data_IF_888627560573
#
_entry.id   IF_888627560573
#
_cell.length_a   1.000
_cell.length_b   1.000
_cell.length_c   1.000
_cell.angle_alpha   90.00
_cell.angle_beta   90.00
_cell.angle_gamma   90.00
#
_symmetry.space_group_name_H-M   'P 1'
#
loop_
_entity.id
_entity.type
_entity.pdbx_description
1 polymer ?
#
# COMPACT_ATOMS: atom_id res chain seq x y z
N UNK A 1 4.69 30.32 -10.34
CA UNK A 1 5.58 29.32 -9.68
C UNK A 1 5.68 27.94 -10.27
N UNK A 2 4.73 26.97 -10.53
CA UNK A 2 4.80 25.39 -11.20
C UNK A 2 5.80 26.05 -12.69
N UNK A 3 5.15 26.84 -13.51
CA UNK A 3 5.58 26.76 -14.40
C UNK A 3 7.52 27.25 -14.54
N UNK A 4 7.65 28.03 -13.73
CA UNK A 4 9.39 28.29 -13.25
C UNK A 4 10.05 27.18 -13.26
N UNK A 5 9.20 26.36 -11.72
CA UNK A 5 9.73 25.52 -11.45
C UNK A 5 10.22 24.50 -12.52
N UNK A 6 9.16 23.79 -13.35
CA UNK A 6 9.60 23.00 -14.61
C UNK A 6 10.44 23.87 -15.36
N UNK A 7 10.70 24.80 -15.86
CA UNK A 7 11.57 25.46 -17.04
C UNK A 7 13.09 25.27 -16.00
N UNK A 8 13.20 25.64 -14.68
CA UNK A 8 14.78 25.64 -14.17
C UNK A 8 15.00 23.89 -13.84
N UNK A 9 13.84 22.94 -13.72
CA UNK A 9 14.15 21.60 -13.73
C UNK A 9 14.66 21.09 -15.22
N UNK A 10 14.17 21.23 -16.24
CA UNK A 10 14.36 21.07 -17.54
C UNK A 10 15.91 21.78 -17.97
N UNK A 11 16.37 22.86 -17.57
CA UNK A 11 17.47 23.34 -17.65
C UNK A 11 18.53 22.43 -17.01
N UNK A 12 18.35 22.27 -15.64
CA UNK A 12 18.98 21.24 -14.71
C UNK A 12 19.24 19.85 -15.39
N UNK A 13 18.26 19.40 -16.07
CA UNK A 13 18.52 17.83 -16.31
C UNK A 13 19.07 18.30 -17.75
N UNK A 14 18.93 19.18 -18.98
CA UNK A 14 20.10 19.09 -19.80
C UNK A 14 21.37 19.71 -19.39
N UNK A 15 21.68 20.04 -18.50
CA UNK A 15 23.13 20.28 -18.00
C UNK A 15 23.51 18.69 -17.38
N UNK A 16 22.73 18.23 -16.60
CA UNK A 16 23.19 16.88 -15.77
C UNK A 16 23.40 15.78 -17.10
N UNK A 17 22.40 15.32 -17.99
CA UNK A 17 22.66 14.62 -18.72
C UNK A 17 24.39 15.15 -19.78
N UNK A 18 24.33 16.71 -20.03
CA UNK A 18 25.70 17.17 -20.50
C UNK A 18 27.36 16.28 -20.24
N UNK A 19 27.18 15.30 -18.67
CA UNK A 19 28.21 15.22 -18.23
C UNK A 19 28.94 13.66 -18.49
N UNK A 20 27.91 13.15 -19.03
CA UNK A 20 28.09 11.50 -19.56
C UNK A 20 27.64 11.50 -21.55
N UNK A 21 27.81 10.37 -22.04
CA UNK A 21 27.11 9.59 -22.75
C UNK A 21 26.35 8.68 -23.49
N UNK A 22 25.87 7.98 -21.73
CA UNK A 22 25.40 6.78 -21.59
C UNK A 22 24.72 7.41 -19.69
N UNK A 23 23.46 6.54 -19.92
CA UNK A 23 22.70 6.73 -18.66
C UNK A 23 22.63 5.10 -18.15
N UNK A 24 22.48 5.10 -16.83
CA UNK A 24 21.97 4.11 -16.20
C UNK A 24 21.23 4.40 -14.92
N UNK A 25 20.13 3.89 -14.70
CA UNK A 25 19.15 3.98 -13.35
C UNK A 25 19.25 2.51 -12.72
N UNK A 26 19.72 3.02 -11.69
CA UNK A 26 19.78 2.11 -10.62
C UNK A 26 19.03 2.35 -8.90
N UNK A 27 18.43 3.17 -8.91
CA UNK A 27 17.39 3.88 -7.90
C UNK A 27 16.30 3.37 -7.75
N UNK A 28 15.85 1.90 -7.66
CA UNK A 28 14.58 1.69 -7.27
C UNK A 28 13.77 2.07 -6.17
N UNK A 29 14.18 2.76 -5.31
CA UNK A 29 13.68 3.30 -4.01
C UNK A 29 12.90 4.85 -4.52
N UNK A 30 13.21 5.42 -5.47
CA UNK A 30 12.87 6.45 -6.51
C UNK A 30 11.89 6.54 -7.47
N UNK A 31 11.59 5.82 -7.98
CA UNK A 31 11.55 4.49 -9.51
C UNK A 31 9.75 5.38 -9.90
N UNK A 32 8.85 5.64 -8.33
CA UNK A 32 7.97 5.81 -8.53
C UNK A 32 7.60 7.61 -9.02
N UNK A 33 9.25 8.33 -8.89
CA UNK A 33 8.70 9.33 -8.79
C UNK A 33 9.80 10.07 -10.11
N UNK A 34 8.91 11.20 -10.78
CA UNK A 34 9.55 11.77 -12.23
C UNK A 34 10.32 12.91 -11.93
N UNK A 35 11.71 12.60 -11.39
CA UNK A 35 12.24 13.05 -10.81
C UNK A 35 13.51 13.33 -12.06
N UNK A 36 14.14 14.63 -11.80
CA UNK A 36 15.10 14.95 -12.73
C UNK A 36 16.41 14.15 -13.17
N UNK A 37 16.71 13.23 -12.13
CA UNK A 37 17.70 12.27 -12.34
C UNK A 37 17.45 10.76 -12.19
N UNK A 38 16.39 10.78 -12.39
CA UNK A 38 15.85 9.20 -12.45
C UNK A 38 14.17 8.83 -13.80
N UNK A 39 14.35 10.38 -13.97
CA UNK A 39 12.89 9.41 -14.86
C UNK A 39 13.84 10.82 -16.29
N UNK A 40 13.22 12.14 -15.85
CA UNK A 40 13.30 13.17 -16.94
C UNK A 40 15.14 13.31 -17.94
N UNK A 41 16.15 12.81 -17.10
CA UNK A 41 17.28 12.55 -17.85
C UNK A 41 17.46 11.75 -18.51
N UNK A 42 16.83 10.79 -18.43
CA UNK A 42 16.12 9.55 -20.15
C UNK A 42 16.04 9.76 -21.52
N UNK A 43 15.44 11.01 -21.09
CA UNK A 43 14.84 11.44 -21.89
C UNK A 43 15.76 11.92 -23.43
N UNK A 44 17.63 12.25 -22.69
CA UNK A 44 18.15 12.61 -23.47
C UNK A 44 19.21 11.71 -23.97
N UNK A 45 19.30 10.41 -23.28
CA UNK A 45 19.59 8.92 -24.12
C UNK A 45 18.69 8.56 -24.37
N UNK A 46 18.22 8.83 -26.37
CA UNK A 46 17.39 7.74 -26.68
C UNK A 46 17.54 5.62 -26.49
N UNK A 47 18.87 6.05 -26.76
CA UNK A 47 19.51 4.94 -27.17
C UNK A 47 20.37 4.22 -26.10
N UNK A 48 21.03 4.61 -25.17
CA UNK A 48 22.31 4.82 -24.76
C UNK A 48 21.58 5.22 -23.04
N UNK A 49 20.51 4.14 -22.49
CA UNK A 49 19.81 4.13 -21.38
C UNK A 49 19.42 2.85 -20.89
N UNK A 50 19.64 2.31 -19.40
CA UNK A 50 19.79 0.88 -19.22
C UNK A 50 19.54 0.96 -17.97
N UNK A 51 18.38 0.29 -17.54
CA UNK A 51 18.65 -0.50 -15.81
C UNK A 51 20.46 -0.73 -15.34
N UNK A 52 20.42 -0.57 -14.02
CA UNK A 52 21.56 -1.19 -13.24
C UNK A 52 21.15 -2.51 -12.95
N UNK A 53 21.64 -3.24 -11.90
CA UNK A 53 21.59 -4.57 -11.42
C UNK A 53 20.64 -4.54 -10.36
N UNK A 54 20.66 -3.65 -10.04
CA UNK A 54 19.58 -3.57 -8.80
C UNK A 54 18.28 -3.32 -8.96
N UNK A 55 17.96 -2.44 -9.74
CA UNK A 55 16.40 -2.18 -10.88
C UNK A 55 16.43 -3.19 -11.44
N UNK A 56 17.33 -3.95 -12.48
CA UNK A 56 16.88 -5.36 -13.05
C UNK A 56 16.71 -6.28 -11.53
N UNK A 57 17.20 -6.78 -10.71
CA UNK A 57 16.82 -7.53 -9.72
C UNK A 57 15.56 -7.70 -9.02
N UNK A 58 14.83 -6.00 -8.97
CA UNK A 58 13.98 -5.73 -8.47
C UNK A 58 12.78 -5.74 -9.54
N UNK A 59 13.16 -5.67 -10.60
CA UNK A 59 11.74 -6.15 -11.49
C UNK A 59 12.05 -7.45 -11.84
N UNK A 60 13.18 -8.31 -12.06
CA UNK A 60 12.71 -9.64 -12.47
C UNK A 60 11.97 -10.22 -10.59
N UNK A 61 12.15 -9.66 -9.74
CA UNK A 61 11.63 -10.24 -8.72
C UNK A 61 10.36 -9.85 -8.47
N UNK A 62 9.51 -8.59 -8.99
CA UNK A 62 8.26 -7.81 -9.01
C UNK A 62 7.54 -8.59 -10.13
N UNK A 63 8.19 -9.39 -11.37
CA UNK A 63 7.85 -10.11 -12.85
C UNK A 63 7.97 -11.33 -11.82
N UNK A 64 8.70 -12.23 -11.54
CA UNK A 64 8.21 -13.49 -10.71
C UNK A 64 7.20 -13.99 -9.67
N UNK A 65 7.09 -12.47 -9.00
CA UNK A 65 5.61 -12.82 -7.91
C UNK A 65 4.58 -12.47 -8.71
N UNK A 66 4.14 -11.76 -9.80
CA UNK A 66 3.15 -11.38 -10.66
C UNK A 66 2.80 -12.20 -11.68
N UNK A 67 4.12 -12.85 -12.31
CA UNK A 67 3.16 -13.35 -13.52
C UNK A 67 3.33 -15.55 -13.14
N UNK A 68 4.21 -15.52 -12.05
CA UNK A 68 3.56 -17.07 -11.56
C UNK A 68 4.33 -17.62 -10.44
N UNK A 69 3.74 -16.52 -9.59
CA UNK A 69 3.35 -16.85 -7.86
C UNK A 69 3.17 -18.39 -7.42
N UNK A 70 3.78 -18.74 -6.43
CA UNK A 70 4.13 -19.88 -5.41
C UNK A 70 2.47 -19.64 -4.80
N UNK A 71 1.89 -20.56 -4.72
CA UNK A 71 0.49 -21.09 -3.90
C UNK A 71 0.70 -21.53 -2.88
N UNK A 72 0.11 -20.42 -1.98
CA UNK A 72 -1.53 -19.65 -1.51
C UNK A 72 -0.07 -18.49 -1.73
N UNK A 73 -0.76 -17.54 -2.22
CA UNK A 73 -0.58 -15.94 -3.04
C UNK A 73 -1.36 -15.12 -1.80
N UNK A 74 -0.23 -14.30 -1.08
CA UNK A 74 -0.98 -13.57 -0.09
C UNK A 74 -0.39 -12.36 -0.27
N UNK A 75 -1.30 -11.06 -0.27
CA UNK A 75 -1.01 -9.72 -0.44
C UNK A 75 -1.51 -8.95 0.71
N UNK A 76 -0.81 -8.52 1.48
CA UNK A 76 -0.38 -7.55 2.70
C UNK A 76 -0.92 -5.73 2.06
N UNK A 77 -1.90 -5.30 2.35
CA UNK A 77 -2.20 -3.76 2.00
C UNK A 77 -2.18 -3.01 3.46
N UNK A 78 -1.85 -1.99 3.82
CA UNK A 78 -1.30 -1.24 4.62
C UNK A 78 -1.90 0.20 3.95
N UNK A 79 -2.79 1.03 4.99
CA UNK A 79 -2.55 2.49 4.02
C UNK A 79 -3.85 3.32 5.09
N UNK A 80 -4.31 4.65 4.63
CA UNK A 80 -4.85 5.05 5.63
C UNK A 80 -6.53 4.99 4.88
N UNK A 81 -6.31 5.25 3.37
CA UNK A 81 -7.60 5.81 2.95
C UNK A 81 -8.31 4.46 1.53
N UNK A 82 -9.00 3.84 1.94
CA UNK A 82 -9.56 2.92 0.63
C UNK A 82 -9.46 3.83 -0.49
N UNK A 83 -9.88 4.89 -0.78
CA UNK A 83 -10.18 5.54 -2.24
C UNK A 83 -8.55 5.95 -2.63
N UNK A 84 -7.51 5.71 -1.98
CA UNK A 84 -6.12 5.68 -2.66
C UNK A 84 -5.59 4.47 -3.34
N UNK A 85 -6.61 2.56 -2.67
CA UNK A 85 -5.97 1.45 -2.85
C UNK A 85 -6.86 0.81 -4.02
N UNK A 86 -7.91 1.44 -4.03
CA UNK A 86 -9.03 0.54 -5.02
C UNK A 86 -8.31 0.16 -6.17
N UNK A 87 -7.84 0.69 -7.24
CA UNK A 87 -7.64 -0.20 -8.07
C UNK A 87 -6.37 -1.04 -8.03
N UNK A 88 -5.41 -0.92 -6.89
CA UNK A 88 -4.52 -1.85 -6.66
C UNK A 88 -5.46 -3.19 -5.98
N UNK A 89 -5.87 -2.70 -5.04
CA UNK A 89 -6.68 -3.71 -4.42
C UNK A 89 -7.58 -4.89 -5.61
N UNK A 90 -8.59 -3.85 -6.23
CA UNK A 90 -8.73 -4.33 -7.74
C UNK A 90 -8.02 -5.51 -8.68
N UNK A 91 -6.96 -4.81 -8.86
CA UNK A 91 -5.82 -5.61 -9.52
C UNK A 91 -5.30 -7.01 -9.31
N UNK A 92 -4.85 -6.71 -7.81
CA UNK A 92 -4.50 -7.97 -7.01
C UNK A 92 -5.71 -9.09 -6.43
N UNK A 93 -6.71 -8.65 -6.31
CA UNK A 93 -7.78 -9.61 -6.14
C UNK A 93 -7.80 -10.88 -7.40
N UNK A 94 -7.61 -9.99 -8.49
CA UNK A 94 -7.32 -11.07 -9.66
C UNK A 94 -6.38 -12.34 -9.50
N UNK A 95 -5.14 -12.29 -8.71
CA UNK A 95 -4.37 -12.58 -8.85
C UNK A 95 -3.49 -13.22 -7.50
N UNK A 96 -4.13 -12.87 -6.34
CA UNK A 96 -4.17 -13.81 -4.79
C UNK A 96 -5.01 -14.18 -4.60
N UNK A 97 -4.06 -15.37 -3.37
CA UNK A 97 -5.29 -16.22 -2.82
C UNK A 97 -6.11 -15.60 -1.69
N UNK A 98 -5.10 -14.60 -1.03
CA UNK A 98 -5.66 -13.89 0.58
C UNK A 98 -4.93 -12.54 0.12
N UNK A 99 -5.93 -11.99 0.84
CA UNK A 99 -5.43 -10.13 0.58
C UNK A 99 -5.98 -9.87 2.34
N UNK A 100 -4.79 -9.09 3.07
CA UNK A 100 -4.70 -8.67 4.31
C UNK A 100 -5.35 -7.11 3.85
N UNK A 101 -6.04 -6.62 4.48
CA UNK A 101 -5.99 -5.10 4.73
C UNK A 101 -5.78 -4.70 6.17
N UNK A 102 -5.23 -3.59 5.91
CA UNK A 102 -4.49 -3.01 7.08
C UNK A 102 -4.53 -1.37 7.59
N UNK A 103 -4.10 -0.72 8.56
CA UNK A 103 -4.35 0.77 8.41
C UNK A 103 -5.46 1.03 8.97
N UNK A 104 -5.46 2.04 8.39
CA UNK A 104 -6.97 3.10 8.77
C UNK A 104 -8.21 2.72 7.82
N UNK A 105 -8.06 2.39 6.41
CA UNK A 105 -8.55 1.73 5.89
C UNK A 105 -9.63 0.41 6.57
N UNK A 106 -8.93 -0.21 7.56
CA UNK A 106 -9.83 -1.32 7.71
C UNK A 106 -11.09 -0.37 8.50
N UNK A 107 -11.18 0.74 8.83
CA UNK A 107 -12.45 0.98 9.78
C UNK A 107 -13.16 1.92 8.66
N UNK A 108 -12.93 2.19 7.50
CA UNK A 108 -13.98 2.11 6.21
C UNK A 108 -14.20 0.90 5.91
N UNK A 109 -14.00 0.08 5.73
CA UNK A 109 -14.44 -1.32 5.68
C UNK A 109 -15.37 -1.74 6.91
N UNK A 110 -14.92 -1.30 8.08
CA UNK A 110 -15.60 -1.88 9.26
C UNK A 110 -17.16 -1.09 8.88
N UNK A 111 -17.23 0.16 9.16
CA UNK A 111 -18.00 0.92 9.02
C UNK A 111 -19.23 0.54 8.19
N UNK A 112 -18.73 0.69 7.07
CA UNK A 112 -19.53 -0.02 5.37
C UNK A 112 -20.47 -1.19 6.06
N UNK A 113 -20.06 -2.19 7.08
CA UNK A 113 -20.27 -3.24 7.72
C UNK A 113 -21.71 -2.90 8.56
N UNK A 114 -21.77 -1.84 9.05
CA UNK A 114 -22.60 -1.33 10.25
C UNK A 114 -21.63 -1.41 11.32
N UNK A 115 -20.10 -1.27 11.79
CA UNK A 115 -19.39 -1.60 12.94
C UNK A 115 -19.55 0.02 13.47
N UNK A 116 -19.03 0.59 14.46
CA UNK A 116 -18.64 1.73 14.90
C UNK A 116 -17.12 1.82 14.74
N UNK A 117 -17.04 2.59 14.84
CA UNK A 117 -15.52 2.79 14.74
C UNK A 117 -14.96 4.26 15.52
N UNK A 118 -15.44 5.01 16.70
CA UNK A 118 -15.20 5.58 17.26
C UNK A 118 -14.47 6.97 16.01
N UNK A 119 -13.40 7.59 16.69
CA UNK A 119 -13.06 8.51 16.08
C UNK A 119 -11.90 8.43 14.71
N UNK A 120 -11.65 6.90 14.58
CA UNK A 120 -10.73 6.48 13.46
C UNK A 120 -11.17 7.25 12.56
N UNK A 121 -10.22 7.29 11.37
CA UNK A 121 -10.39 7.88 9.97
C UNK A 121 -11.22 6.67 9.25
N UNK A 122 -12.00 7.26 8.58
CA UNK A 122 -13.08 6.78 7.87
C UNK A 122 -13.46 7.72 7.09
N UNK A 123 -14.27 6.74 5.98
CA UNK A 123 -14.51 7.25 4.44
C UNK A 123 -16.27 7.18 4.30
N UNK A 124 -16.97 7.90 4.36
CA UNK A 124 -18.18 7.17 4.66
C UNK A 124 -18.82 7.32 2.84
N UNK A 125 -18.10 8.28 1.98
CA UNK A 125 -18.37 8.32 0.48
C UNK A 125 -17.95 6.89 0.22
N UNK A 126 -17.23 6.07 0.12
CA UNK A 126 -16.43 5.15 -0.03
C UNK A 126 -17.07 3.54 0.68
N UNK A 127 -18.06 4.00 1.05
CA UNK A 127 -18.62 2.76 2.00
C UNK A 127 -19.04 1.72 1.12
N UNK A 128 -19.95 2.05 -0.52
CA UNK A 128 -20.65 1.06 -1.15
C UNK A 128 -19.67 0.70 -2.16
N UNK A 129 -18.49 1.25 -1.88
CA UNK A 129 -17.28 0.60 -3.11
C UNK A 129 -16.52 -0.44 -2.11
N UNK A 130 -16.07 -0.32 -0.29
CA UNK A 130 -16.04 -1.04 0.21
C UNK A 130 -16.89 -2.26 0.49
N UNK A 131 -17.77 -2.33 -0.06
CA UNK A 131 -18.91 -3.46 0.52
C UNK A 131 -18.87 -4.07 -1.16
N UNK A 132 -18.55 -3.54 -2.36
CA UNK A 132 -18.47 -3.88 -3.57
C UNK A 132 -17.09 -4.32 -3.78
N UNK A 133 -16.29 -4.20 -3.27
CA UNK A 133 -14.69 -4.79 -3.13
C UNK A 133 -14.75 -6.59 -2.18
N UNK A 134 -15.22 -6.39 -0.84
CA UNK A 134 -16.10 -7.81 -0.50
C UNK A 134 -16.87 -8.65 -0.93
N UNK A 135 -17.77 -7.72 -1.90
CA UNK A 135 -18.46 -9.37 -2.93
C UNK A 135 -17.44 -9.38 -3.62
N UNK A 136 -17.05 -8.73 -4.69
CA UNK A 136 -16.03 -9.11 -5.51
C UNK A 136 -15.08 -10.19 -5.49
N UNK A 137 -14.30 -10.10 -4.30
CA UNK A 137 -13.53 -11.04 -3.52
C UNK A 137 -14.20 -12.04 -3.75
N UNK A 138 -15.65 -12.19 -2.73
CA UNK A 138 -15.80 -13.82 -2.95
C UNK A 138 -16.59 -14.08 -4.40
N UNK A 139 -16.98 -13.30 -5.12
CA UNK A 139 -17.09 -14.16 -6.43
C UNK A 139 -15.84 -14.32 -7.05
N UNK A 140 -14.45 -13.78 -6.68
CA UNK A 140 -12.97 -14.12 -7.31
C UNK A 140 -12.66 -15.53 -6.53
N UNK A 141 -13.30 -15.47 -5.48
CA UNK A 141 -12.54 -16.70 -4.34
C UNK A 141 -11.38 -16.24 -3.56
N UNK A 142 -11.08 -15.16 -3.41
CA UNK A 142 -10.22 -14.45 -2.80
C UNK A 142 -11.07 -14.17 -1.45
N UNK A 143 -10.56 -14.55 0.11
CA UNK A 143 -10.23 -14.42 1.02
C UNK A 143 -9.41 -12.92 2.04
N UNK A 144 -10.70 -12.35 1.81
CA UNK A 144 -10.22 -10.74 2.73
C UNK A 144 -10.23 -11.04 4.46
N UNK A 145 -8.97 -10.50 4.66
CA UNK A 145 -8.82 -10.59 6.01
C UNK A 145 -8.66 -8.61 6.53
N UNK A 146 -9.74 -8.74 7.57
CA UNK A 146 -9.81 -7.40 8.39
C UNK A 146 -9.56 -7.78 9.74
N UNK A 147 -8.68 -6.80 10.39
CA UNK A 147 -8.44 -6.66 11.85
C UNK A 147 -9.77 -7.00 12.69
N UNK A 148 -9.59 -7.87 13.36
CA UNK A 148 -11.05 -8.35 14.47
C UNK A 148 -10.92 -7.18 15.71
N UNK A 149 -9.61 -7.27 15.69
CA UNK A 149 -9.28 -5.84 16.94
C UNK A 149 -8.60 -5.25 16.72
N UNK A 150 -8.49 -4.03 17.49
CA UNK A 150 -7.44 -3.11 17.39
C UNK A 150 -6.77 -2.52 18.80
N UNK A 151 -5.80 -2.13 18.25
CA UNK A 151 -5.00 -1.11 19.67
C UNK A 151 -5.55 0.46 19.38
N UNK A 152 -6.27 0.47 20.58
CA UNK A 152 -6.90 1.69 20.13
C UNK A 152 -6.15 3.11 21.19
N UNK A 153 -6.27 4.30 20.96
CA UNK A 153 -5.74 5.73 21.71
C UNK A 153 -6.87 6.35 21.18
N UNK A 154 -6.42 7.20 22.75
CA UNK A 154 -7.56 8.30 22.90
C UNK A 154 -6.84 9.65 21.75
N UNK A 155 -5.61 9.62 21.30
CA UNK A 155 -4.81 10.97 20.80
C UNK A 155 -3.85 10.32 19.96
N UNK A 156 -3.69 10.57 18.72
CA UNK A 156 -2.62 10.39 17.82
C UNK A 156 -1.35 11.24 18.37
N UNK A 157 -0.93 10.33 19.51
CA UNK A 157 0.52 10.60 20.51
C UNK A 157 1.03 9.32 20.69
N UNK A 158 1.93 9.34 20.95
CA UNK A 158 3.00 8.49 21.45
C UNK A 158 2.84 8.46 23.04
N UNK A 159 2.04 8.73 23.95
CA UNK A 159 2.22 8.90 24.95
C UNK A 159 0.68 8.44 25.41
N UNK A 160 -0.36 8.50 24.58
CA UNK A 160 -1.74 8.10 24.86
C UNK A 160 -2.30 7.26 25.56
N UNK A 161 -3.38 7.28 25.89
CA UNK A 161 -4.11 6.12 27.00
C UNK A 161 -4.39 5.14 25.86
N UNK A 162 -4.03 3.88 25.89
CA UNK A 162 -3.65 2.78 25.24
C UNK A 162 -4.99 2.10 25.73
N UNK A 163 -6.64 0.92 24.49
CA UNK A 163 -6.78 -0.35 25.39
C UNK A 163 -7.11 -1.01 23.79
N UNK A 164 -7.21 -2.49 24.30
CA UNK A 164 -8.14 -3.27 23.07
C UNK A 164 -9.50 -3.03 22.91
N UNK A 165 -9.40 -2.66 21.62
CA UNK A 165 -11.14 -3.09 21.30
C UNK A 165 -11.33 -3.69 20.06
N UNK A 166 -12.89 -4.12 19.99
CA UNK A 166 -13.06 -4.85 18.94
C UNK A 166 -13.01 -4.20 17.58
N UNK A 167 -12.49 -4.11 16.35
CA UNK A 167 -12.46 -3.00 15.64
C UNK A 167 -13.86 -3.01 14.49
N UNK A 168 -15.22 -3.30 15.10
CA UNK A 168 -16.27 -3.04 14.77
C UNK A 168 -17.01 -2.54 15.46
N UNK A 169 -16.33 -2.11 16.81
CA UNK A 169 -17.15 -1.76 18.12
C UNK A 169 -15.81 -0.51 19.08
N UNK A 170 -15.72 0.28 18.61
CA UNK A 170 -14.59 1.40 18.99
C UNK A 170 -15.27 2.51 19.32
N UNK A 171 -14.68 2.73 21.06
CA UNK A 171 -15.83 3.29 21.64
C UNK A 171 -15.90 5.16 21.07
N UNK A 172 -16.40 6.15 21.08
CA UNK A 172 -16.73 7.70 20.74
C UNK A 172 -15.22 8.09 22.07
N UNK A 173 -14.66 8.85 20.95
CA UNK A 173 -13.65 9.60 21.45
C UNK A 173 -12.54 8.81 21.81
N UNK A 174 -12.77 7.65 21.34
CA UNK A 174 -11.62 6.85 20.69
C UNK A 174 -11.04 6.18 19.09
N UNK A 175 -9.87 6.06 19.12
CA UNK A 175 -9.34 5.62 17.50
C UNK A 175 -8.73 4.51 17.35
N UNK A 176 -8.69 3.94 16.58
CA UNK A 176 -7.67 2.71 15.96
C UNK A 176 -6.58 3.02 15.78
N UNK A 177 -5.40 2.57 15.89
CA UNK A 177 -3.99 3.40 16.04
C UNK A 177 -3.21 1.88 15.00
N UNK A 178 -3.45 1.01 15.51
CA UNK A 178 -2.80 -0.29 14.94
C UNK A 178 -3.75 -1.63 15.27
N UNK A 179 -3.23 -2.66 14.80
CA UNK A 179 -4.07 -4.09 14.81
C UNK A 179 -3.77 -4.90 16.01
N UNK A 180 -4.88 -5.28 16.99
CA UNK A 180 -5.03 -6.09 18.08
C UNK A 180 -4.59 -7.32 17.87
N UNK A 181 -4.11 -8.27 19.49
CA UNK A 181 -3.55 -9.18 19.35
C UNK A 181 -3.88 -10.34 18.43
N UNK A 182 -5.66 -10.94 18.53
CA UNK A 182 -6.07 -11.71 17.73
C UNK A 182 -6.26 -11.61 16.39
N UNK A 183 -5.46 -9.55 15.64
CA UNK A 183 -5.27 -9.67 14.45
C UNK A 183 -4.00 -10.33 14.21
N UNK A 184 -2.96 -10.23 14.52
CA UNK A 184 -1.60 -10.29 14.90
C UNK A 184 -1.84 -12.06 14.79
N UNK A 185 -2.45 -12.65 15.79
CA UNK A 185 -2.59 -13.98 15.37
C UNK A 185 -2.59 -14.86 14.19
N UNK A 186 -4.28 -14.33 13.98
CA UNK A 186 -4.71 -14.58 12.49
C UNK A 186 -4.07 -14.54 11.33
N UNK A 187 -3.39 -13.01 11.11
CA UNK A 187 -2.76 -12.43 10.11
C UNK A 187 -1.63 -13.48 10.04
N UNK A 188 -0.77 -13.92 11.40
CA UNK A 188 0.77 -14.72 10.92
C UNK A 188 0.28 -16.44 10.71
N UNK A 189 -0.84 -16.27 11.20
CA UNK A 189 -1.25 -17.68 10.64
C UNK A 189 -1.26 -17.81 9.17
N UNK A 190 -2.24 -16.75 8.83
CA UNK A 190 -2.56 -16.88 7.35
C UNK A 190 -0.86 -16.59 6.25
N UNK A 191 0.04 -15.47 7.01
CA UNK A 191 1.61 -14.87 6.46
C UNK A 191 2.01 -16.61 6.26
N UNK A 192 2.40 -17.34 7.92
CA UNK A 192 3.06 -18.86 7.63
C UNK A 192 2.54 -19.86 6.59
N UNK A 193 1.63 -19.84 6.19
CA UNK A 193 0.95 -20.75 5.02
C UNK A 193 1.18 -20.37 4.15
N UNK A 194 1.50 -19.32 3.70
CA UNK A 194 1.59 -18.53 2.28
C UNK A 194 3.27 -19.23 1.70
N UNK A 195 3.05 -19.08 0.57
CA UNK A 195 4.16 -19.62 -0.05
C UNK A 195 4.80 -17.86 -0.96
N UNK A 196 3.97 -17.26 -1.52
CA UNK A 196 4.56 -15.78 -2.20
C UNK A 196 3.86 -14.79 -1.01
N UNK A 197 4.16 -13.62 -0.52
CA UNK A 197 4.19 -12.50 0.42
C UNK A 197 4.51 -11.48 -0.60
N UNK A 198 3.58 -10.48 -0.77
CA UNK A 198 3.34 -9.09 -1.72
C UNK A 198 3.08 -8.31 0.05
N UNK A 199 3.64 -7.41 -0.08
CA UNK A 199 3.67 -6.46 1.02
C UNK A 199 3.87 -4.99 0.83
N UNK A 200 2.64 -4.17 1.03
CA UNK A 200 2.62 -2.17 0.65
C UNK A 200 2.02 -2.06 1.78
N UNK A 201 2.61 -1.77 2.36
CA UNK A 201 1.95 0.09 3.11
C UNK A 201 2.15 -0.84 4.96
N UNK A 202 2.26 0.23 5.81
CA UNK A 202 2.36 -0.28 7.02
C UNK A 202 0.77 -0.91 7.50
N UNK A 203 0.53 -1.88 8.26
CA UNK A 203 -1.17 -2.12 8.69
C UNK A 203 -1.49 -1.42 10.21
N UNK A 204 -0.94 -0.34 10.83
CA UNK A 204 -1.08 0.40 12.32
C UNK A 204 -0.28 1.54 12.06
N UNK A 205 -0.44 2.41 12.63
CA UNK A 205 0.54 3.64 12.74
C UNK A 205 2.09 3.42 13.04
N UNK A 206 2.90 4.21 12.83
CA UNK A 206 4.78 3.87 12.83
C UNK A 206 5.36 5.56 13.12
#
# INVERSE_FOLDING_TARGET
AKKAVKASQKEFVKRLASYADCYINDAFGTAHRAHASTALIAEYFPNDKMFGYVMEGELKAIDKVLDNPARPFTAILGGSKVSTKISVIENLMKRVDNLILGGGMTYTFKAAQGGKVGTSICEPDQFQTALDILKKAEELNVKIYLAEDAVCGKEFKNDTETKICPSNDIPDGWEGLDIGPKAIEAFSKVIAESKTILWNGPVGVF
#
